data_IF_070412279561
#
_entry.id   IF_070412279561
#
_cell.length_a   1.000
_cell.length_b   1.000
_cell.length_c   1.000
_cell.angle_alpha   90.00
_cell.angle_beta   90.00
_cell.angle_gamma   90.00
#
_symmetry.space_group_name_H-M   'P 1'
#
loop_
_entity.id
_entity.type
_entity.pdbx_description
1 polymer ?
#
# COMPACT_ATOMS: atom_id res chain seq x y z
N UNK A 1 9.30 -1.99 -12.69
CA UNK A 1 9.40 -0.12 -13.55
C UNK A 1 10.07 0.56 -12.45
N UNK A 2 11.17 1.20 -12.30
CA UNK A 2 11.58 2.07 -11.33
C UNK A 2 11.85 3.80 -11.55
N UNK A 3 11.18 4.12 -10.67
CA UNK A 3 10.46 5.45 -10.49
C UNK A 3 11.95 6.23 -10.01
N UNK A 4 13.02 7.25 -10.72
CA UNK A 4 13.68 7.46 -10.35
C UNK A 4 13.22 9.25 -10.27
N UNK A 5 13.30 9.56 -8.91
CA UNK A 5 13.19 11.28 -8.73
C UNK A 5 13.95 12.09 -8.28
N UNK A 6 14.79 12.66 -8.98
CA UNK A 6 16.14 13.40 -8.56
C UNK A 6 15.61 14.97 -7.93
N UNK A 7 16.10 15.17 -6.85
CA UNK A 7 15.77 16.18 -5.75
C UNK A 7 17.23 17.23 -6.51
N UNK A 8 17.53 18.09 -6.95
CA UNK A 8 17.96 19.47 -7.16
C UNK A 8 17.85 20.57 -6.18
N UNK A 9 18.07 20.26 -5.05
CA UNK A 9 18.08 21.85 -4.72
C UNK A 9 19.26 22.18 -3.43
N UNK A 10 19.49 23.36 -3.74
CA UNK A 10 20.89 24.01 -2.44
C UNK A 10 20.23 24.66 -1.30
N UNK A 11 19.13 24.43 -1.44
CA UNK A 11 18.46 24.76 -0.14
C UNK A 11 17.16 23.86 0.55
N UNK A 12 17.49 22.47 1.09
CA UNK A 12 16.24 21.96 1.40
C UNK A 12 15.30 22.49 2.59
N UNK A 13 14.24 22.59 2.16
CA UNK A 13 13.28 22.99 3.73
C UNK A 13 13.45 21.56 4.75
N UNK A 14 13.42 21.59 5.87
CA UNK A 14 13.62 20.50 6.73
C UNK A 14 12.82 19.39 6.59
N UNK A 15 12.32 19.57 6.32
CA UNK A 15 10.45 18.22 5.87
C UNK A 15 10.01 18.28 4.30
N UNK A 16 10.86 17.50 3.68
CA UNK A 16 10.24 17.29 2.06
C UNK A 16 9.10 15.74 2.36
N UNK A 17 7.76 16.39 1.94
CA UNK A 17 6.75 15.42 1.67
C UNK A 17 7.18 15.08 0.12
N UNK A 18 6.95 13.42 -0.07
CA UNK A 18 6.63 13.18 -1.38
C UNK A 18 5.27 12.53 -1.55
N UNK A 19 4.30 11.79 -2.93
CA UNK A 19 3.54 10.63 -2.77
C UNK A 19 3.84 9.69 -3.81
N UNK A 20 3.87 8.29 -3.31
CA UNK A 20 3.53 7.49 -4.60
C UNK A 20 2.77 6.20 -4.20
N UNK A 21 2.25 5.96 -5.37
CA UNK A 21 1.41 4.60 -5.24
C UNK A 21 2.28 3.00 -5.68
N UNK A 22 2.09 2.18 -4.67
CA UNK A 22 2.82 0.73 -4.64
C UNK A 22 2.29 -0.36 -4.29
N UNK A 23 2.49 -1.60 -4.40
CA UNK A 23 1.73 -2.86 -4.37
C UNK A 23 1.53 -3.06 -2.86
N UNK A 24 0.57 -3.50 -2.51
CA UNK A 24 0.72 -4.26 -1.08
C UNK A 24 1.52 -5.55 -1.07
N UNK A 25 1.45 -6.55 -2.02
CA UNK A 25 2.13 -7.78 -1.73
C UNK A 25 3.45 -7.94 -2.34
N UNK A 26 4.13 -6.52 -2.71
CA UNK A 26 5.47 -6.93 -3.19
C UNK A 26 6.14 -6.04 -2.15
N UNK A 27 7.36 -6.83 -2.41
CA UNK A 27 9.07 -6.37 -1.76
C UNK A 27 9.38 -5.22 -3.04
N UNK A 28 9.36 -4.25 -1.96
CA UNK A 28 9.77 -2.94 -2.74
C UNK A 28 11.16 -2.34 -2.14
N UNK A 29 11.71 -2.24 -3.10
CA UNK A 29 13.37 -2.25 -2.99
C UNK A 29 13.46 -0.36 -3.51
N UNK A 30 14.16 0.71 -1.98
CA UNK A 30 14.50 1.64 -2.18
C UNK A 30 15.84 1.77 -2.15
N UNK A 31 16.64 3.14 -2.81
CA UNK A 31 17.78 2.95 -2.55
C UNK A 31 18.08 4.57 -2.62
N UNK A 32 18.98 5.09 -1.92
CA UNK A 32 19.71 6.20 -2.04
C UNK A 32 20.97 6.22 -2.59
N UNK A 33 21.74 5.18 -3.29
CA UNK A 33 23.36 5.00 -3.82
C UNK A 33 23.64 5.94 -4.31
N UNK A 34 22.75 7.26 -4.91
CA UNK A 34 23.76 8.35 -5.36
C UNK A 34 23.27 9.53 -5.35
N UNK A 35 23.41 9.22 -3.95
CA UNK A 35 23.28 10.49 -2.81
C UNK A 35 24.07 11.18 -2.45
N UNK A 36 24.60 12.22 -2.30
CA UNK A 36 25.73 13.14 -1.65
C UNK A 36 26.07 14.65 -0.97
N UNK A 37 26.01 14.54 -0.04
CA UNK A 37 26.42 16.09 0.01
C UNK A 37 26.94 16.66 -0.70
N UNK A 38 27.60 17.60 -1.21
CA UNK A 38 28.53 18.47 -1.57
C UNK A 38 29.02 19.68 -0.78
N UNK A 39 30.27 19.43 -0.24
CA UNK A 39 31.04 20.48 0.54
C UNK A 39 31.86 21.61 -0.68
N UNK A 40 31.98 22.64 -0.55
CA UNK A 40 32.86 23.75 -1.15
C UNK A 40 33.78 23.73 0.02
N UNK A 41 35.05 23.30 0.15
CA UNK A 41 35.86 24.34 0.72
C UNK A 41 37.19 24.55 0.19
N UNK A 42 37.34 25.55 0.27
CA UNK A 42 38.73 26.42 -0.58
C UNK A 42 38.97 26.04 -2.20
N UNK A 43 37.71 26.40 -2.50
CA UNK A 43 37.39 26.36 -3.95
C UNK A 43 37.67 24.81 -4.81
N UNK A 44 37.85 23.80 -3.95
CA UNK A 44 37.41 22.12 -3.99
C UNK A 44 36.37 21.70 -3.54
N UNK A 45 35.49 20.66 -4.27
CA UNK A 45 34.58 19.92 -3.80
C UNK A 45 34.85 18.98 -3.29
N UNK A 46 33.85 18.12 -2.10
CA UNK A 46 34.35 17.12 -1.52
C UNK A 46 32.95 16.34 -1.38
N UNK A 47 32.79 15.12 -1.79
CA UNK A 47 32.18 14.12 -1.61
C UNK A 47 31.59 13.52 0.04
N UNK A 48 30.93 13.95 0.74
CA UNK A 48 30.96 13.71 1.92
C UNK A 48 29.64 12.13 1.96
N UNK A 49 30.22 11.63 3.03
CA UNK A 49 29.62 10.04 2.97
C UNK A 49 28.32 10.00 4.55
N UNK A 50 27.19 9.78 3.24
CA UNK A 50 25.77 9.69 3.67
C UNK A 50 25.44 8.42 5.21
N UNK A 51 24.58 8.89 5.96
CA UNK A 51 24.52 7.67 6.84
C UNK A 51 23.04 8.21 6.27
N UNK A 52 21.79 6.76 5.79
CA UNK A 52 20.50 6.82 5.85
C UNK A 52 19.70 5.64 6.75
N UNK A 53 18.95 6.11 7.17
CA UNK A 53 17.59 5.32 8.54
C UNK A 53 16.77 5.39 8.23
N UNK A 54 16.17 4.59 7.66
CA UNK A 54 14.73 4.21 6.90
C UNK A 54 13.85 3.53 8.28
N UNK A 55 12.67 4.67 8.12
CA UNK A 55 11.40 3.77 9.13
C UNK A 55 10.66 3.64 8.20
N UNK A 56 10.18 2.22 8.00
CA UNK A 56 8.74 2.28 7.45
C UNK A 56 7.50 1.85 8.43
N UNK A 57 6.45 1.93 7.69
CA UNK A 57 5.13 1.52 8.68
C UNK A 57 5.54 0.50 9.48
N UNK A 58 4.78 0.40 10.39
CA UNK A 58 4.74 -0.45 11.94
C UNK A 58 6.32 -0.38 12.49
N UNK A 59 7.03 0.91 12.45
CA UNK A 59 7.69 1.17 13.38
C UNK A 59 9.51 0.52 12.67
N UNK A 60 8.62 -0.43 11.75
CA UNK A 60 10.26 -1.49 10.79
C UNK A 60 11.74 -0.39 10.75
N UNK A 61 12.93 -0.45 11.12
CA UNK A 61 13.65 0.18 10.64
C UNK A 61 14.59 -0.71 10.77
N UNK A 62 15.67 0.03 9.87
CA UNK A 62 16.52 -0.39 9.26
C UNK A 62 17.65 0.86 8.73
N UNK A 63 18.87 0.67 8.44
CA UNK A 63 20.22 1.02 8.44
C UNK A 63 20.59 0.61 6.93
N UNK A 64 21.23 1.83 6.16
CA UNK A 64 22.22 1.65 4.69
C UNK A 64 21.70 2.60 3.53
N UNK A 65 22.13 2.48 2.50
CA UNK A 65 22.11 3.10 1.08
C UNK A 65 20.98 2.43 0.53
N UNK A 66 20.41 0.82 1.34
CA UNK A 66 19.36 0.53 0.17
C UNK A 66 18.53 -0.21 1.08
N UNK A 67 17.12 -0.30 1.40
CA UNK A 67 16.19 -0.71 1.90
C UNK A 67 15.16 -1.48 1.30
N UNK A 68 14.75 -2.80 1.66
CA UNK A 68 13.42 -3.73 1.39
C UNK A 68 12.34 -3.83 2.10
N UNK A 69 11.24 -3.72 1.56
CA UNK A 69 9.98 -3.30 1.92
C UNK A 69 8.83 -3.69 1.89
N UNK A 70 8.01 -4.68 2.52
CA UNK A 70 6.60 -5.28 1.87
C UNK A 70 5.47 -4.38 2.52
N UNK A 71 4.69 -4.21 2.27
CA UNK A 71 3.48 -3.16 2.71
C UNK A 71 2.90 -4.57 3.05
N UNK A 72 1.94 -4.70 4.47
CA UNK A 72 1.20 -5.91 4.89
C UNK A 72 -0.55 -5.48 4.12
N UNK A 73 -0.58 -3.78 4.42
CA UNK A 73 -1.97 -3.26 4.47
C UNK A 73 -2.65 -2.31 3.38
N UNK A 74 -3.65 -2.43 2.37
CA UNK A 74 -3.76 -1.22 1.41
C UNK A 74 -4.20 -0.01 2.05
N UNK A 75 -4.15 1.36 1.19
CA UNK A 75 -4.84 1.95 1.46
C UNK A 75 -6.16 2.03 1.00
N UNK A 76 -7.22 1.88 2.11
CA UNK A 76 -8.53 2.04 1.92
C UNK A 76 -9.25 3.18 2.10
N UNK A 77 -9.99 3.76 0.62
CA UNK A 77 -10.27 4.70 0.23
C UNK A 77 -9.80 5.89 0.45
N UNK A 78 -10.04 6.81 1.54
CA UNK A 78 -9.37 8.24 1.46
C UNK A 78 -8.60 8.18 3.50
N UNK A 79 -8.35 6.87 3.51
CA UNK A 79 -7.71 6.33 5.00
C UNK A 79 -6.40 6.89 4.92
N UNK A 80 -5.67 6.67 6.37
CA UNK A 80 -3.88 6.92 6.55
C UNK A 80 -3.43 6.80 5.28
N UNK A 81 -2.23 7.50 4.72
CA UNK A 81 -1.05 7.14 3.90
C UNK A 81 -0.14 6.21 5.15
N UNK A 82 0.21 5.25 4.67
CA UNK A 82 1.43 4.94 5.26
C UNK A 82 2.56 5.51 4.80
N UNK A 83 3.82 6.35 5.89
CA UNK A 83 4.62 6.80 5.70
C UNK A 83 5.83 6.25 5.62
N UNK A 84 6.94 6.74 4.82
CA UNK A 84 8.05 6.27 4.85
C UNK A 84 9.45 6.70 5.18
N UNK A 85 10.23 7.18 6.33
CA UNK A 85 10.81 8.73 6.95
C UNK A 85 11.98 8.15 6.96
N UNK A 86 12.96 9.19 6.64
CA UNK A 86 14.20 8.54 6.07
C UNK A 86 15.11 9.87 6.54
N UNK A 87 15.95 9.35 8.12
CA UNK A 87 16.30 10.29 8.54
C UNK A 87 18.12 10.13 7.54
N UNK A 88 18.71 11.03 7.14
CA UNK A 88 20.05 11.31 6.93
C UNK A 88 21.00 11.90 7.14
N UNK A 89 22.03 11.33 7.83
CA UNK A 89 23.14 12.39 8.33
C UNK A 89 23.88 12.67 7.86
N UNK A 90 25.46 13.19 7.68
CA UNK A 90 26.56 13.46 7.36
C UNK A 90 27.16 12.83 8.21
N UNK A 91 28.66 12.70 8.28
CA UNK A 91 29.37 12.97 9.14
C UNK A 91 30.25 14.40 10.10
N UNK A 92 29.56 15.30 9.52
CA UNK A 92 29.59 16.46 10.13
C UNK A 92 28.29 16.90 11.03
N UNK A 93 27.64 15.82 11.05
CA UNK A 93 26.24 16.23 11.48
C UNK A 93 25.71 16.91 11.40
N UNK A 94 25.30 17.23 9.95
CA UNK A 94 24.03 18.03 8.93
C UNK A 94 23.44 16.63 9.01
N UNK A 95 21.92 16.90 9.40
CA UNK A 95 20.78 16.38 9.32
C UNK A 95 19.61 16.41 7.94
N UNK A 96 19.48 15.24 7.65
CA UNK A 96 17.83 15.86 6.86
C UNK A 96 16.61 14.79 6.78
N UNK A 97 15.79 15.10 7.06
CA UNK A 97 14.70 14.27 7.46
C UNK A 97 13.36 14.38 5.89
N UNK A 98 13.47 12.95 5.73
CA UNK A 98 12.68 13.30 4.14
C UNK A 98 11.40 11.98 4.74
N UNK A 99 10.49 12.83 4.36
CA UNK A 99 8.86 11.83 4.62
C UNK A 99 8.29 11.50 3.30
N UNK A 100 8.14 9.75 2.67
CA UNK A 100 7.24 9.68 1.61
C UNK A 100 6.17 9.33 1.74
N UNK A 101 4.83 9.88 1.79
CA UNK A 101 3.31 9.00 1.84
C UNK A 101 3.35 8.48 0.49
N UNK A 102 2.83 6.83 0.97
CA UNK A 102 2.75 5.82 -0.36
C UNK A 102 1.20 5.79 0.07
N UNK A 103 0.74 5.45 -0.92
CA UNK A 103 -0.61 5.07 -1.39
C UNK A 103 -0.64 3.12 -1.36
N UNK A 104 -0.81 2.52 -0.75
CA UNK A 104 -0.87 1.08 -1.13
C UNK A 104 -2.10 0.32 -1.86
N UNK A 105 -1.87 -0.01 -2.98
CA UNK A 105 -2.66 -0.50 -3.95
C UNK A 105 -3.10 -1.91 -3.29
N UNK A 106 -4.68 -2.39 -3.15
CA UNK A 106 -4.66 -3.99 -3.09
C UNK A 106 -4.38 -4.55 -4.45
N UNK A 107 -3.71 -5.47 -4.00
CA UNK A 107 -3.28 -6.56 -4.59
C UNK A 107 -4.36 -7.79 -4.42
N UNK A 108 -5.10 -7.93 -3.82
CA UNK A 108 -5.33 -9.31 -3.72
C UNK A 108 -6.94 -9.40 -4.02
N UNK A 109 -6.69 -10.64 -4.80
CA UNK A 109 -8.31 -10.75 -5.70
C UNK A 109 -9.20 -10.89 -4.65
N UNK A 110 -10.33 -10.42 -5.21
CA UNK A 110 -11.96 -10.30 -4.17
C UNK A 110 -12.63 -11.73 -4.58
N UNK A 111 -12.79 -12.87 -3.87
CA UNK A 111 -13.14 -14.10 -4.10
C UNK A 111 -14.95 -14.01 -3.45
N UNK A 112 -15.50 -14.56 -4.36
CA UNK A 112 -16.74 -13.70 -4.50
C UNK A 112 -17.96 -14.70 -3.11
N UNK A 113 -18.13 -14.77 -2.25
CA UNK A 113 -19.27 -15.82 -1.15
C UNK A 113 -20.53 -15.55 -2.17
N UNK A 114 -20.94 -16.73 -2.50
CA UNK A 114 -22.35 -17.17 -2.94
C UNK A 114 -22.49 -17.57 -1.72
N UNK A 115 -24.13 -16.68 -1.45
CA UNK A 115 -24.92 -16.61 -0.40
C UNK A 115 -26.49 -17.92 -0.94
N UNK A 116 -27.16 -18.71 -0.14
CA UNK A 116 -28.54 -19.22 -0.50
C UNK A 116 -29.59 -19.09 0.02
N UNK A 117 -30.68 -18.32 -0.08
CA UNK A 117 -31.53 -17.27 0.12
C UNK A 117 -32.92 -18.60 -0.06
N UNK A 118 -33.96 -18.37 0.75
CA UNK A 118 -35.18 -18.46 0.01
C UNK A 118 -35.75 -17.53 -0.25
N UNK A 119 -37.04 -17.39 -0.40
CA UNK A 119 -37.75 -16.19 -1.41
C UNK A 119 -38.69 -15.02 -0.13
N UNK A 120 -38.11 -15.65 1.00
CA UNK A 120 -38.44 -14.84 2.36
C UNK A 120 -37.09 -14.13 2.82
N UNK A 121 -35.85 -14.17 1.67
CA UNK A 121 -34.15 -13.81 1.81
C UNK A 121 -33.76 -14.12 3.08
N UNK A 122 -34.03 -15.01 3.62
CA UNK A 122 -33.86 -15.92 5.15
C UNK A 122 -32.08 -16.68 4.19
N UNK A 123 -31.21 -16.80 5.19
CA UNK A 123 -30.19 -17.81 4.28
C UNK A 123 -30.27 -19.21 4.43
N UNK A 124 -30.45 -20.32 3.31
CA UNK A 124 -30.38 -21.59 3.96
C UNK A 124 -29.46 -22.72 3.42
N UNK A 125 -29.17 -23.34 3.67
CA UNK A 125 -28.10 -24.17 3.66
C UNK A 125 -28.11 -25.50 2.65
N UNK A 126 -29.22 -25.53 2.03
CA UNK A 126 -29.63 -26.06 0.77
C UNK A 126 -31.21 -25.80 0.08
N UNK A 127 -31.06 -26.03 -0.95
CA UNK A 127 -32.47 -25.75 -1.25
C UNK A 127 -33.56 -26.64 -0.80
N UNK A 128 -34.85 -26.49 -1.21
CA UNK A 128 -35.57 -27.16 -0.99
C UNK A 128 -36.62 -27.69 -2.25
N UNK A 129 -36.98 -28.38 -2.38
CA UNK A 129 -38.03 -29.62 -3.68
C UNK A 129 -39.39 -28.23 -3.65
N UNK A 130 -39.20 -27.59 -4.57
CA UNK A 130 -40.68 -26.59 -5.36
C UNK A 130 -40.60 -25.35 -4.77
N UNK A 131 -39.69 -24.83 -4.09
CA UNK A 131 -39.30 -23.87 -3.24
C UNK A 131 -38.12 -22.95 -4.14
N UNK A 132 -38.65 -21.52 -3.90
CA UNK A 132 -37.74 -20.42 -4.79
C UNK A 132 -36.73 -20.50 -4.14
N UNK A 133 -35.39 -20.64 -4.26
CA UNK A 133 -33.96 -20.60 -3.82
C UNK A 133 -33.42 -19.36 -4.73
N UNK A 134 -32.77 -18.38 -3.92
CA UNK A 134 -32.03 -17.06 -4.52
C UNK A 134 -30.57 -17.51 -4.53
N UNK A 135 -29.43 -17.15 -4.98
CA UNK A 135 -28.51 -17.01 -5.14
C UNK A 135 -27.88 -15.41 -5.13
N UNK A 136 -26.95 -15.31 -4.00
CA UNK A 136 -26.58 -13.49 -4.30
C UNK A 136 -24.79 -13.83 -4.08
N UNK A 137 -24.36 -13.19 -4.56
CA UNK A 137 -22.74 -12.92 -4.81
C UNK A 137 -22.34 -11.55 -4.36
N UNK A 138 -22.91 -11.38 -3.43
CA UNK A 138 -22.80 -9.28 -2.34
C UNK A 138 -21.82 -8.83 -1.56
N UNK A 139 -21.01 -10.70 -1.57
CA UNK A 139 -20.13 -10.57 -0.03
C UNK A 139 -18.75 -11.00 -0.56
N UNK A 140 -17.62 -10.35 -0.16
CA UNK A 140 -16.27 -11.36 -0.25
C UNK A 140 -15.59 -11.59 1.04
N UNK A 141 -14.41 -12.56 0.30
CA UNK A 141 -13.54 -13.05 1.84
C UNK A 141 -12.58 -12.03 1.75
N UNK A 142 -12.43 -11.23 0.93
CA UNK A 142 -11.49 -10.07 1.05
C UNK A 142 -11.86 -8.90 2.19
N UNK A 143 -11.02 -9.15 3.22
CA UNK A 143 -11.73 -8.10 4.32
C UNK A 143 -11.40 -6.36 4.03
N UNK A 144 -10.28 -6.21 2.90
CA UNK A 144 -10.43 -4.93 2.08
C UNK A 144 -11.78 -4.78 1.90
N UNK A 145 -12.70 -5.59 1.28
CA UNK A 145 -13.37 -5.52 0.08
C UNK A 145 -14.57 -6.33 0.96
N UNK A 146 -15.50 -5.39 1.90
CA UNK A 146 -16.24 -5.58 2.75
C UNK A 146 -17.70 -6.26 1.86
N UNK A 147 -19.27 -5.88 2.71
CA UNK A 147 -20.37 -5.90 1.76
C UNK A 147 -20.21 -5.29 0.38
N UNK A 148 -20.25 -6.25 -0.62
CA UNK A 148 -20.16 -5.46 -1.91
C UNK A 148 -21.36 -4.72 -2.46
N UNK A 149 -21.15 -3.68 -2.05
CA UNK A 149 -22.75 -2.81 -2.51
C UNK A 149 -22.17 -1.81 -3.43
N UNK A 150 -21.04 -2.20 -4.25
CA UNK A 150 -20.43 -1.18 -5.64
C UNK A 150 -19.58 -1.72 -6.01
N UNK A 151 -19.01 -3.37 -5.77
CA UNK A 151 -18.47 -4.01 -6.57
C UNK A 151 -18.97 -4.96 -7.62
N UNK A 152 -18.89 -5.08 -8.70
CA UNK A 152 -19.46 -5.75 -10.14
C UNK A 152 -20.01 -7.04 -10.04
N UNK A 153 -19.82 -7.77 -8.49
CA UNK A 153 -20.56 -8.78 -8.89
C UNK A 153 -22.44 -8.94 -8.33
N UNK A 154 -23.14 -8.24 -7.52
CA UNK A 154 -24.19 -8.33 -7.42
C UNK A 154 -25.23 -8.55 -8.60
N UNK A 155 -25.08 -10.13 -8.79
CA UNK A 155 -25.74 -10.93 -9.32
C UNK A 155 -27.02 -11.70 -8.29
N UNK A 156 -27.96 -11.50 -8.89
CA UNK A 156 -29.29 -11.85 -8.37
C UNK A 156 -29.90 -13.02 -9.11
N UNK A 157 -29.42 -14.35 -8.98
CA UNK A 157 -30.33 -15.78 -9.24
C UNK A 157 -31.41 -16.25 -9.06
N UNK A 158 -32.36 -16.57 -9.20
CA UNK A 158 -33.83 -17.34 -8.22
C UNK A 158 -34.11 -18.77 -9.57
N UNK A 159 -33.59 -19.62 -9.07
CA UNK A 159 -34.08 -21.10 -9.47
C UNK A 159 -35.41 -22.03 -8.99
N UNK A 160 -36.16 -22.89 -9.23
CA UNK A 160 -37.27 -23.56 -8.52
C UNK A 160 -36.90 -24.43 -9.07
N UNK A 161 -36.66 -25.49 -8.30
CA UNK A 161 -36.01 -27.10 -8.55
C UNK A 161 -37.42 -28.30 -8.41
N UNK A 162 -37.73 -28.34 -9.41
CA UNK A 162 -38.49 -30.09 -9.79
C UNK A 162 -37.89 -31.01 -9.76
N UNK A 163 -38.16 -32.10 -9.26
CA UNK A 163 -37.56 -33.74 -8.74
C UNK A 163 -38.35 -34.43 -9.48
#
# INVERSE_FOLDING_TARGET
>A
KTVFKQVNRTSIPSNLTYSISLPQSQTISFTSDNSSLRLQLNGTYYKIPLIFNWTFANSYKTQGTSANYAFSKPTIGNGPRQNISINTTSVALTKLDLTIKVFVNDTTPANPVITLMNSSQKNITAPIASNVTILTANYSTDEYYGSVTNASFASKWAFKWEF
#
